data_IF_820118053164
#
_entry.id   IF_820118053164
#
_cell.length_a   1.000
_cell.length_b   1.000
_cell.length_c   1.000
_cell.angle_alpha   90.00
_cell.angle_beta   90.00
_cell.angle_gamma   90.00
#
_symmetry.space_group_name_H-M   'P 1'
#
loop_
_entity.id
_entity.type
_entity.pdbx_description
1 polymer ?
#
# COMPACT_ATOMS: atom_id res chain seq x y z
N UNK A 1 11.43 38.71 -13.71
CA UNK A 1 11.75 37.58 -13.17
C UNK A 1 10.24 37.02 -12.37
N UNK A 2 9.32 36.04 -12.95
CA UNK A 2 8.36 35.27 -12.62
C UNK A 2 8.38 34.13 -12.83
N UNK A 3 8.30 33.30 -12.38
CA UNK A 3 8.33 31.82 -12.27
C UNK A 3 7.02 31.06 -12.62
N UNK A 4 6.87 30.63 -13.56
CA UNK A 4 5.11 30.04 -13.86
C UNK A 4 5.55 28.96 -13.50
N UNK A 5 5.65 28.33 -11.96
CA UNK A 5 4.86 27.12 -11.99
C UNK A 5 4.34 26.77 -12.63
N UNK A 6 4.48 25.31 -12.92
CA UNK A 6 3.72 24.26 -14.00
C UNK A 6 2.77 23.94 -12.53
N UNK A 7 1.44 24.43 -12.69
CA UNK A 7 -0.03 24.24 -12.01
C UNK A 7 -0.06 22.70 -12.92
N UNK A 8 0.17 21.61 -12.79
CA UNK A 8 -0.07 20.08 -13.59
C UNK A 8 -1.71 19.70 -13.12
N UNK A 9 -2.59 19.90 -13.83
CA UNK A 9 -3.73 19.59 -13.03
C UNK A 9 -3.50 18.04 -12.74
N UNK A 10 -3.78 17.59 -11.83
CA UNK A 10 -3.77 15.89 -11.75
C UNK A 10 -4.79 15.53 -11.74
N UNK A 11 -5.50 15.46 -13.07
CA UNK A 11 -6.64 14.57 -13.32
C UNK A 11 -6.76 13.41 -12.58
N UNK A 12 -8.06 13.09 -11.92
CA UNK A 12 -8.18 11.81 -11.84
C UNK A 12 -8.32 10.61 -13.15
N UNK A 13 -7.90 9.24 -12.38
CA UNK A 13 -7.25 8.39 -13.71
C UNK A 13 -8.49 8.25 -14.22
N UNK A 14 -9.78 8.17 -13.61
CA UNK A 14 -10.80 7.66 -14.03
C UNK A 14 -11.79 9.15 -15.09
N UNK A 15 -11.28 10.30 -14.35
CA UNK A 15 -11.78 11.42 -14.88
C UNK A 15 -11.03 11.30 -16.40
N UNK A 16 -9.61 11.18 -16.99
CA UNK A 16 -8.92 10.97 -17.78
C UNK A 16 -9.39 9.82 -18.50
N UNK A 17 -9.71 8.92 -18.29
CA UNK A 17 -10.64 7.77 -18.69
C UNK A 17 -11.65 7.51 -19.47
N UNK A 18 -13.15 8.50 -18.81
CA UNK A 18 -14.00 9.25 -19.24
C UNK A 18 -13.80 10.11 -20.06
N UNK A 19 -12.28 11.19 -20.27
CA UNK A 19 -12.29 12.27 -21.23
C UNK A 19 -12.01 11.50 -23.03
N UNK A 20 -10.89 10.07 -22.41
CA UNK A 20 -10.70 9.19 -23.69
C UNK A 20 -11.80 8.96 -24.21
N UNK A 21 -12.74 8.11 -23.81
CA UNK A 21 -13.91 6.92 -24.13
C UNK A 21 -14.62 7.89 -24.91
N UNK A 22 -15.26 9.38 -24.24
CA UNK A 22 -15.83 9.77 -25.21
C UNK A 22 -17.65 9.88 -25.23
N UNK A 23 -18.51 10.65 -25.19
CA UNK A 23 -19.66 10.24 -24.53
C UNK A 23 -20.58 9.22 -25.52
N UNK A 24 -20.29 9.10 -26.54
CA UNK A 24 -20.62 8.33 -27.37
C UNK A 24 -20.41 6.22 -27.14
N UNK A 25 -19.58 6.52 -26.12
CA UNK A 25 -19.36 4.84 -25.98
C UNK A 25 -19.54 4.47 -24.44
N UNK A 26 -20.43 5.03 -23.90
CA UNK A 26 -20.90 4.86 -22.57
C UNK A 26 -21.19 3.63 -21.45
N UNK A 27 -21.67 2.44 -22.97
CA UNK A 27 -21.39 1.15 -22.62
C UNK A 27 -20.30 0.61 -21.93
N UNK A 28 -19.27 1.17 -22.16
CA UNK A 28 -17.73 0.58 -21.80
C UNK A 28 -17.04 1.43 -20.76
N UNK A 29 -18.11 2.54 -20.37
CA UNK A 29 -17.00 3.71 -18.91
C UNK A 29 -17.94 2.54 -17.62
N UNK A 30 -18.56 2.28 -17.87
CA UNK A 30 -19.52 1.58 -16.38
C UNK A 30 -18.31 -0.13 -16.10
N UNK A 31 -18.59 -0.89 -17.07
CA UNK A 31 -17.20 -1.88 -16.89
C UNK A 31 -15.76 -1.80 -16.36
N UNK A 32 -15.56 -0.51 -17.28
CA UNK A 32 -13.96 0.03 -17.13
C UNK A 32 -13.83 0.52 -15.56
N UNK A 33 -14.78 1.42 -15.08
CA UNK A 33 -14.51 1.85 -13.53
C UNK A 33 -14.56 0.92 -12.49
N UNK A 34 -15.75 -0.40 -12.77
CA UNK A 34 -15.67 -1.49 -12.06
C UNK A 34 -14.33 -2.17 -11.89
N UNK A 35 -13.76 -2.90 -13.33
CA UNK A 35 -12.53 -3.57 -13.31
C UNK A 35 -11.68 -2.88 -12.86
N UNK A 36 -11.88 -1.62 -13.03
CA UNK A 36 -9.76 -0.89 -12.36
C UNK A 36 -10.30 -0.29 -11.25
N UNK A 37 -11.72 -0.78 -10.21
CA UNK A 37 -11.67 -0.30 -9.08
C UNK A 37 -10.61 -0.97 -8.30
N UNK A 38 -10.30 -0.54 -7.12
CA UNK A 38 -9.53 -1.24 -6.23
C UNK A 38 -10.04 -1.85 -5.13
N UNK A 39 -11.66 -1.32 -5.13
CA UNK A 39 -11.88 -2.23 -3.29
C UNK A 39 -12.54 -3.55 -3.95
N UNK A 40 -12.80 -3.76 -5.05
CA UNK A 40 -13.92 -4.84 -5.58
C UNK A 40 -12.87 -5.80 -5.79
N UNK A 41 -13.33 -7.44 -5.62
CA UNK A 41 -12.75 -8.28 -5.43
C UNK A 41 -12.62 -8.68 -7.26
N UNK A 42 -12.14 -9.59 -7.29
CA UNK A 42 -11.52 -10.44 -8.53
C UNK A 42 -13.25 -11.38 -8.69
N UNK A 43 -14.04 -11.83 -8.12
CA UNK A 43 -15.26 -12.42 -8.27
C UNK A 43 -16.39 -11.40 -8.88
N UNK A 44 -16.21 -10.53 -7.86
CA UNK A 44 -17.29 -9.22 -8.02
C UNK A 44 -16.83 -8.48 -9.76
N UNK A 45 -15.81 -7.88 -10.00
CA UNK A 45 -15.42 -8.30 -11.52
C UNK A 45 -15.76 -8.74 -12.62
N UNK A 46 -15.45 -10.42 -12.33
CA UNK A 46 -15.81 -10.99 -13.26
C UNK A 46 -17.27 -11.15 -13.30
N UNK A 47 -18.59 -10.58 -12.76
CA UNK A 47 -19.99 -10.63 -13.49
C UNK A 47 -19.51 -9.60 -14.19
N UNK A 48 -18.95 -8.62 -14.03
CA UNK A 48 -19.26 -7.84 -14.69
C UNK A 48 -18.47 -7.80 -16.31
N UNK A 49 -17.35 -8.88 -16.10
CA UNK A 49 -16.88 -9.05 -17.42
C UNK A 49 -17.70 -10.44 -18.40
N UNK A 50 -18.57 -10.88 -17.65
CA UNK A 50 -19.71 -12.12 -17.72
C UNK A 50 -21.20 -11.09 -18.49
N UNK A 51 -21.42 -9.73 -17.95
CA UNK A 51 -22.43 -9.34 -17.96
C UNK A 51 -22.39 -8.61 -19.67
N UNK A 52 -21.27 -7.86 -19.74
CA UNK A 52 -20.75 -7.03 -20.65
C UNK A 52 -20.04 -7.80 -21.92
N UNK A 53 -20.27 -9.05 -21.72
CA UNK A 53 -19.44 -9.87 -22.64
C UNK A 53 -17.91 -9.79 -22.82
N UNK A 54 -17.13 -9.64 -22.05
CA UNK A 54 -15.67 -9.33 -21.65
C UNK A 54 -14.78 -10.21 -22.03
N UNK A 55 -15.70 -11.63 -21.74
CA UNK A 55 -14.67 -12.59 -21.74
C UNK A 55 -13.74 -13.16 -22.49
N UNK A 56 -13.37 -12.37 -22.64
CA UNK A 56 -11.94 -12.79 -23.49
C UNK A 56 -10.97 -13.33 -22.16
N UNK A 57 -9.91 -14.59 -22.84
CA UNK A 57 -8.37 -14.80 -21.99
C UNK A 57 -8.10 -13.64 -21.50
N UNK A 58 -7.45 -12.77 -22.51
CA UNK A 58 -6.81 -11.43 -22.20
C UNK A 58 -7.77 -10.48 -21.07
N UNK A 59 -8.35 -10.59 -20.68
CA UNK A 59 -9.44 -9.58 -20.31
C UNK A 59 -8.96 -10.18 -19.03
N UNK A 60 -9.48 -11.64 -18.87
CA UNK A 60 -9.65 -12.86 -17.50
C UNK A 60 -8.58 -11.97 -16.75
N UNK A 61 -7.53 -12.66 -17.36
CA UNK A 61 -5.64 -12.53 -17.00
C UNK A 61 -5.34 -11.29 -16.59
N UNK A 62 -5.97 -10.13 -17.16
CA UNK A 62 -5.26 -8.73 -17.14
C UNK A 62 -6.01 -8.01 -15.52
N UNK A 63 -7.25 -8.48 -15.39
CA UNK A 63 -8.35 -8.43 -14.21
C UNK A 63 -7.58 -8.81 -12.93
N UNK A 64 -7.53 -9.92 -13.14
CA UNK A 64 -6.47 -10.83 -12.08
C UNK A 64 -5.56 -10.66 -11.74
N UNK A 65 -4.40 -10.64 -12.55
CA UNK A 65 -3.21 -9.69 -11.92
C UNK A 65 -3.26 -8.66 -11.52
N UNK A 66 -4.27 -7.11 -12.16
CA UNK A 66 -4.46 -6.22 -11.21
C UNK A 66 -5.07 -6.68 -9.68
N UNK A 67 -6.19 -7.64 -9.68
CA UNK A 67 -6.36 -7.69 -8.00
C UNK A 67 -5.42 -8.39 -7.56
N UNK A 68 -4.70 -9.76 -7.88
CA UNK A 68 -3.20 -10.21 -7.21
C UNK A 68 -2.40 -9.13 -6.63
N UNK A 69 -2.35 -8.33 -7.62
CA UNK A 69 -0.91 -7.15 -7.20
C UNK A 69 -2.02 -5.94 -6.10
N UNK A 70 -3.07 -5.70 -6.81
CA UNK A 70 -4.01 -4.87 -5.62
C UNK A 70 -4.03 -5.49 -4.51
N UNK A 71 -4.04 -6.47 -3.84
CA UNK A 71 -3.83 -7.95 -2.80
C UNK A 71 -2.07 -7.83 -2.32
N UNK A 72 -1.04 -7.59 -3.24
CA UNK A 72 0.03 -7.99 -2.64
C UNK A 72 0.56 -6.67 -1.60
N UNK A 73 0.27 -5.20 -2.44
CA UNK A 73 0.53 -4.18 -2.06
C UNK A 73 -0.38 -3.56 -0.96
N UNK A 74 -1.51 -4.13 -0.61
CA UNK A 74 -1.98 -3.97 0.92
C UNK A 74 -1.72 -4.72 1.76
N UNK A 75 -1.25 -6.24 1.36
CA UNK A 75 -0.62 -6.87 2.10
C UNK A 75 0.68 -6.47 3.09
N UNK A 76 1.42 -5.78 2.00
CA UNK A 76 2.53 -5.25 2.47
C UNK A 76 2.65 -4.08 2.77
N UNK A 77 1.98 -3.27 2.99
CA UNK A 77 1.52 -1.71 3.58
C UNK A 77 1.35 -2.41 5.22
N UNK A 78 0.55 -3.23 5.04
CA UNK A 78 -0.20 -3.96 6.07
C UNK A 78 1.09 -4.43 7.24
N UNK A 79 1.89 -4.98 6.70
CA UNK A 79 3.14 -5.53 6.96
C UNK A 79 4.25 -4.63 7.67
N UNK A 80 4.67 -3.60 6.41
CA UNK A 80 5.55 -2.17 7.18
C UNK A 80 4.60 -1.39 7.90
N UNK A 81 3.18 -1.34 8.21
CA UNK A 81 2.88 -0.80 9.57
C UNK A 81 2.52 -1.52 10.81
N UNK A 82 2.92 -3.07 10.78
CA UNK A 82 2.87 -3.54 12.05
C UNK A 82 4.56 -3.59 12.70
N UNK A 83 5.24 -3.72 11.55
CA UNK A 83 6.91 -3.55 11.39
C UNK A 83 7.28 -1.93 12.49
N UNK A 84 6.66 -0.93 11.82
CA UNK A 84 6.89 0.20 12.74
C UNK A 84 6.34 0.16 13.90
N UNK A 85 4.59 -0.33 14.35
CA UNK A 85 4.15 -0.04 15.64
C UNK A 85 5.11 -1.12 16.68
N UNK A 86 5.80 -2.28 16.33
CA UNK A 86 6.45 -3.03 17.05
C UNK A 86 7.90 -2.54 17.31
N UNK A 87 8.76 -1.45 16.12
CA UNK A 87 9.50 -0.84 16.28
C UNK A 87 9.42 0.25 17.81
N UNK A 88 8.54 0.95 17.51
CA UNK A 88 8.23 1.96 18.38
C UNK A 88 7.85 2.07 19.66
N UNK A 89 7.04 0.19 19.75
CA UNK A 89 6.91 -0.28 21.08
C UNK A 89 8.31 -0.78 21.97
N UNK A 90 9.22 -0.93 21.26
CA UNK A 90 10.63 -1.97 21.28
C UNK A 90 11.70 -0.59 21.47
N UNK A 91 11.45 0.35 20.80
CA UNK A 91 12.63 1.63 21.37
C UNK A 91 12.01 2.35 22.91
N UNK A 92 10.58 2.70 23.08
CA UNK A 92 9.66 2.97 24.55
C UNK A 92 10.20 1.77 25.95
N UNK A 93 9.99 0.39 25.25
CA UNK A 93 10.33 -0.66 25.94
C UNK A 93 12.17 -0.72 26.62
N UNK A 94 13.12 -0.32 25.99
CA UNK A 94 15.03 -0.05 25.66
C UNK A 94 15.06 1.16 26.78
N UNK A 95 13.83 2.25 26.26
CA UNK A 95 14.13 3.40 26.88
C UNK A 95 14.06 3.09 28.34
N UNK A 96 12.57 2.53 28.57
CA UNK A 96 12.16 2.52 29.93
C UNK A 96 13.24 1.20 30.71
N UNK A 97 13.64 0.61 30.26
CA UNK A 97 14.78 -0.12 30.98
C UNK A 97 16.10 0.38 31.24
N UNK A 98 16.84 0.71 30.26
CA UNK A 98 17.43 1.78 30.65
C UNK A 98 17.67 2.65 31.66
N UNK A 99 16.60 3.37 31.74
CA UNK A 99 16.50 4.24 32.52
C UNK A 99 16.04 4.16 33.81
N UNK A 100 14.55 3.11 33.70
CA UNK A 100 14.38 2.39 35.13
C UNK A 100 14.88 1.77 36.04
N UNK A 101 16.00 0.90 35.29
CA UNK A 101 16.61 -0.30 35.51
C UNK A 101 18.18 0.49 35.60
N UNK A 102 18.82 1.71 35.11
CA UNK A 102 19.91 1.55 34.92
C UNK A 102 20.65 0.73 34.09
N UNK A 103 19.99 0.28 32.79
CA UNK A 103 20.86 -1.10 32.46
C UNK A 103 21.06 -0.22 31.00
N UNK A 104 22.32 -0.42 30.39
CA UNK A 104 23.06 -0.27 29.37
C UNK A 104 21.85 -0.79 27.92
N UNK A 105 22.37 0.09 26.81
CA UNK A 105 20.93 -0.52 25.74
C UNK A 105 21.59 -2.26 25.24
N UNK A 106 22.57 -2.53 25.61
CA UNK A 106 23.29 -4.03 25.49
C UNK A 106 22.19 -5.10 26.65
N UNK A 107 22.05 -4.58 27.47
CA UNK A 107 21.51 -5.40 28.21
C UNK A 107 20.03 -5.47 28.16
N UNK A 108 19.72 -4.27 27.77
CA UNK A 108 17.94 -3.64 27.30
C UNK A 108 17.22 -4.86 25.93
N UNK A 109 18.61 -4.96 25.47
CA UNK A 109 18.18 -5.82 24.02
C UNK A 109 18.61 -6.98 24.41
N UNK A 110 18.76 -7.51 24.84
CA UNK A 110 19.52 -9.01 24.93
C UNK A 110 18.15 -9.90 26.48
N UNK A 111 17.87 -8.83 26.95
CA UNK A 111 16.39 -8.69 27.87
C UNK A 111 15.29 -8.83 27.11
N UNK A 112 15.63 -8.48 26.56
CA UNK A 112 13.94 -8.18 25.41
C UNK A 112 14.31 -9.25 24.12
N UNK A 113 15.28 -10.21 24.37
CA UNK A 113 15.51 -11.26 23.08
C UNK A 113 15.16 -10.46 21.73
N UNK A 114 15.61 -9.22 21.80
CA UNK A 114 15.03 -8.57 20.29
C UNK A 114 16.12 -9.07 18.87
N UNK A 115 15.53 -9.14 18.02
CA UNK A 115 16.12 -9.82 16.84
C UNK A 115 17.28 -8.76 16.13
N UNK A 116 18.32 -9.78 15.76
CA UNK A 116 19.58 -8.74 15.15
C UNK A 116 19.11 -7.83 14.52
N UNK A 117 18.60 -8.12 13.11
CA UNK A 117 17.93 -7.31 12.42
C UNK A 117 16.98 -5.96 12.67
N UNK A 118 16.19 -6.15 13.78
CA UNK A 118 15.53 -5.46 14.72
C UNK A 118 16.35 -4.21 15.55
N UNK A 119 17.53 -4.88 16.02
CA UNK A 119 18.39 -4.09 17.07
C UNK A 119 19.17 -3.29 15.91
N UNK A 120 19.38 -3.16 14.85
CA UNK A 120 20.33 -2.51 13.98
C UNK A 120 19.68 -1.07 13.90
N UNK A 121 18.36 -1.75 13.32
CA UNK A 121 16.71 -0.16 13.40
C UNK A 121 17.04 0.31 14.54
N UNK A 122 17.19 -0.10 15.94
CA UNK A 122 16.48 0.69 16.98
C UNK A 122 17.58 1.52 17.45
N UNK A 123 18.89 0.75 17.07
CA UNK A 123 20.54 1.28 17.43
C UNK A 123 20.36 2.78 17.42
N UNK A 124 19.85 3.39 15.58
CA UNK A 124 19.94 4.31 15.68
C UNK A 124 19.12 5.65 15.89
N UNK A 125 18.13 5.12 17.07
CA UNK A 125 17.66 6.16 17.94
C UNK A 125 18.20 6.31 19.12
N UNK A 126 19.12 5.80 19.56
CA UNK A 126 19.80 5.88 20.89
C UNK A 126 21.33 6.30 20.32
N UNK A 127 21.70 6.35 19.48
CA UNK A 127 22.78 7.07 18.84
C UNK A 127 23.36 8.55 18.44
N UNK A 128 21.79 9.11 18.31
CA UNK A 128 21.72 10.50 18.23
C UNK A 128 21.46 11.00 19.19
#
# INVERSE_FOLDING_TARGET
MWTTAEEKEIYDKGVILAIYLNKEHDELLTPLMVLLNNVLDYKEKQRIIEEYGLNTKKIESEVKDMCDLGESIALEARNEGKQIERKEKNIAHVKKLMIGLQMSFKEAINLLETPEKEVKEIEKYFQS
#
